data_IF_437087060875
#
_entry.id   IF_437087060875
#
_cell.length_a   1.000
_cell.length_b   1.000
_cell.length_c   1.000
_cell.angle_alpha   90.00
_cell.angle_beta   90.00
_cell.angle_gamma   90.00
#
_symmetry.space_group_name_H-M   'P 1'
#
loop_
_entity.id
_entity.type
_entity.pdbx_description
1 polymer ?
#
# COMPACT_ATOMS: atom_id res chain seq x y z
N UNK A 1 -2.59 -2.14 11.33
CA UNK A 1 -1.64 -1.71 10.52
C UNK A 1 -2.05 -3.30 9.51
N UNK A 2 -2.24 -3.01 8.14
CA UNK A 2 -2.85 -3.77 7.00
C UNK A 2 -1.55 -4.51 6.93
N UNK A 3 -2.01 -6.27 6.59
CA UNK A 3 -1.02 -7.26 5.77
C UNK A 3 -0.45 -7.03 4.84
N UNK A 4 -0.92 -5.99 3.79
CA UNK A 4 -0.32 -5.96 2.31
C UNK A 4 0.55 -4.34 2.86
N UNK A 5 0.73 -3.47 3.61
CA UNK A 5 1.59 -2.94 3.78
C UNK A 5 2.69 -3.36 4.20
N UNK A 6 2.66 -4.33 5.22
CA UNK A 6 3.44 -4.90 5.66
C UNK A 6 4.64 -5.54 5.06
N UNK A 7 3.48 -6.76 3.83
CA UNK A 7 4.37 -6.86 2.96
C UNK A 7 4.72 -6.42 1.92
N UNK A 8 4.25 -4.99 1.45
CA UNK A 8 4.95 -4.74 0.82
C UNK A 8 6.47 -3.62 1.20
N UNK A 9 6.07 -3.64 2.53
CA UNK A 9 7.72 -2.76 3.32
C UNK A 9 8.45 -4.14 3.69
N UNK A 10 8.45 -5.42 3.53
CA UNK A 10 9.33 -6.44 3.85
C UNK A 10 9.56 -7.59 2.35
N UNK A 11 9.10 -6.40 1.45
CA UNK A 11 9.46 -6.88 0.26
C UNK A 11 8.73 -8.43 -0.27
N UNK A 12 7.48 -8.74 0.87
CA UNK A 12 6.88 -10.17 0.32
C UNK A 12 6.01 -10.18 -0.58
N UNK A 13 5.75 -8.58 -1.33
CA UNK A 13 4.69 -8.18 -2.16
C UNK A 13 5.31 -7.08 -3.27
N UNK A 14 4.62 -7.23 -3.84
CA UNK A 14 4.71 -5.77 -5.12
C UNK A 14 3.86 -4.45 -5.19
N UNK A 15 4.12 -3.54 -5.69
CA UNK A 15 3.14 -2.86 -5.93
C UNK A 15 1.58 -3.30 -6.95
N UNK A 16 1.93 -3.97 -7.69
CA UNK A 16 0.74 -4.50 -8.68
C UNK A 16 0.12 -5.29 -7.92
N UNK A 17 0.89 -6.35 -6.69
CA UNK A 17 -0.26 -7.39 -6.06
C UNK A 17 -1.16 -6.36 -5.06
N UNK A 18 -0.40 -5.49 -4.37
CA UNK A 18 -1.04 -4.34 -3.68
C UNK A 18 -2.42 -3.83 -4.22
N UNK A 19 -2.03 -3.56 -5.29
CA UNK A 19 -3.56 -2.71 -6.24
C UNK A 19 -4.60 -3.72 -6.42
N UNK A 20 -4.02 -5.00 -6.54
CA UNK A 20 -5.21 -6.50 -6.29
C UNK A 20 -5.60 -6.59 -5.38
N UNK A 21 -5.31 -6.36 -3.69
CA UNK A 21 -5.88 -6.48 -3.09
C UNK A 21 -6.51 -5.65 -2.27
N UNK A 22 -6.33 -4.06 -3.25
CA UNK A 22 -7.18 -2.46 -3.03
C UNK A 22 -8.56 -3.16 -4.40
N UNK A 23 -8.70 -4.01 -4.81
CA UNK A 23 -9.65 -4.23 -5.51
C UNK A 23 -10.43 -4.89 -4.83
N UNK A 24 -10.14 -6.17 -4.79
CA UNK A 24 -10.79 -6.92 -3.13
C UNK A 24 -11.39 -6.39 -2.08
N UNK A 25 -11.11 -5.44 -1.68
CA UNK A 25 -11.17 -4.85 -0.52
C UNK A 25 -10.21 -5.12 0.82
N UNK A 26 -9.32 -6.66 0.15
CA UNK A 26 -8.50 -6.84 1.50
C UNK A 26 -7.14 -5.17 1.63
N UNK A 27 -7.24 -4.55 1.23
CA UNK A 27 -6.64 -3.47 1.50
C UNK A 27 -7.11 -2.34 1.02
N UNK A 28 -7.36 -1.01 2.34
CA UNK A 28 -7.77 0.23 1.74
C UNK A 28 -6.87 1.33 1.63
N UNK A 29 -7.21 2.70 0.97
CA UNK A 29 -6.68 3.78 0.75
C UNK A 29 -6.01 4.38 2.03
N UNK A 30 -6.90 4.25 3.08
CA UNK A 30 -6.52 4.53 4.54
C UNK A 30 -5.55 3.65 4.95
N UNK A 31 -5.53 2.43 4.89
CA UNK A 31 -4.31 1.69 5.75
C UNK A 31 -3.29 1.76 4.70
N UNK A 32 -3.02 2.55 3.30
CA UNK A 32 -1.45 2.57 2.65
C UNK A 32 -1.17 3.86 3.07
N UNK A 33 -2.22 4.55 2.98
CA UNK A 33 -1.87 6.22 3.65
C UNK A 33 -1.39 5.78 4.99
N UNK A 34 -1.73 5.06 6.34
CA UNK A 34 -1.57 4.81 7.43
C UNK A 34 0.11 4.49 7.67
N UNK A 35 0.47 3.54 6.57
CA UNK A 35 2.11 3.19 6.06
C UNK A 35 2.39 4.57 5.55
N UNK A 36 2.24 5.04 4.58
CA UNK A 36 3.55 6.23 4.58
C UNK A 36 3.47 7.26 5.60
N UNK A 37 2.46 7.47 6.36
CA UNK A 37 2.67 8.41 7.44
C UNK A 37 3.91 7.79 8.73
N UNK A 38 3.68 6.08 8.63
CA UNK A 38 4.79 5.20 9.66
C UNK A 38 5.55 4.83 9.08
N UNK A 39 6.25 5.73 7.87
CA UNK A 39 7.40 5.44 7.09
C UNK A 39 7.81 3.88 6.64
N UNK A 40 6.72 3.18 6.17
CA UNK A 40 6.86 1.42 6.05
C UNK A 40 6.14 1.06 4.27
N UNK A 41 5.90 2.60 3.53
CA UNK A 41 6.34 2.44 2.43
C UNK A 41 6.22 4.45 1.69
N UNK A 42 6.69 4.39 0.51
CA UNK A 42 6.66 5.45 0.36
C UNK A 42 5.83 6.47 -0.46
N UNK A 43 5.71 7.16 -0.58
CA UNK A 43 4.91 8.42 -1.20
C UNK A 43 4.56 7.87 -2.89
N UNK A 44 6.19 7.78 -3.61
CA UNK A 44 5.35 7.26 -4.58
C UNK A 44 5.01 5.38 -4.85
N UNK A 45 4.89 4.75 -4.21
CA UNK A 45 4.53 3.45 -4.15
C UNK A 45 3.17 3.55 -3.67
N UNK A 46 2.84 4.48 -2.83
CA UNK A 46 1.22 4.75 -2.49
C UNK A 46 0.52 5.66 -3.97
N UNK A 47 1.72 6.02 -4.50
CA UNK A 47 0.56 6.44 -6.15
C UNK A 47 0.86 5.91 -7.33
N UNK A 48 1.82 4.73 -6.93
CA UNK A 48 1.90 3.68 -8.01
C UNK A 48 0.54 3.24 -7.92
N UNK A 49 0.00 2.82 -6.53
CA UNK A 49 -0.73 1.89 -6.03
C UNK A 49 -2.39 2.58 -6.53
N UNK A 50 -2.35 3.64 -5.89
CA UNK A 50 -4.00 4.03 -6.00
C UNK A 50 -3.86 5.28 -6.89
N UNK A 51 -2.94 5.49 -7.44
CA UNK A 51 -3.36 6.34 -8.67
C UNK A 51 -3.59 7.86 -8.13
N UNK A 52 -2.87 7.93 -6.82
CA UNK A 52 -3.56 9.51 -6.34
C UNK A 52 -2.07 9.66 -5.49
N UNK A 53 -2.20 11.65 -5.85
CA UNK A 53 -1.06 11.96 -4.42
C UNK A 53 -1.66 12.02 -3.13
N UNK A 54 -0.70 11.86 -2.52
CA UNK A 54 -0.75 11.64 -0.93
C UNK A 54 -0.18 13.02 -0.54
#
# INVERSE_FOLDING_TARGET
MNYWVLALYYEWATTDMVKQALAYEDCSIQDLAEGVNKKLITADQYKEITGKAM
#
